data_IF_583096501553
#
_entry.id   IF_583096501553
#
_cell.length_a   1.000
_cell.length_b   1.000
_cell.length_c   1.000
_cell.angle_alpha   90.00
_cell.angle_beta   90.00
_cell.angle_gamma   90.00
#
_symmetry.space_group_name_H-M   'P 1'
#
loop_
_entity.id
_entity.type
_entity.pdbx_description
1 polymer ?
#
# COMPACT_ATOMS: atom_id res chain seq x y z
N UNK A 1 -7.70 -21.77 -6.86
CA UNK A 1 -6.54 -21.85 -6.43
C UNK A 1 -6.00 -21.04 -5.31
N UNK A 2 -5.93 -19.68 -5.83
CA UNK A 2 -4.92 -18.82 -4.96
C UNK A 2 -6.13 -18.43 -3.70
N UNK A 3 -7.39 -18.67 -3.62
CA UNK A 3 -8.43 -18.38 -3.07
C UNK A 3 -8.59 -19.36 -1.89
N UNK A 4 -8.02 -20.66 -2.25
CA UNK A 4 -8.09 -21.73 -1.72
C UNK A 4 -6.87 -21.93 -0.78
N UNK A 5 -5.79 -21.80 -0.86
CA UNK A 5 -4.60 -21.78 -0.33
C UNK A 5 -4.63 -20.62 0.53
N UNK A 6 -5.27 -19.50 0.52
CA UNK A 6 -5.43 -18.67 1.43
C UNK A 6 -6.18 -18.89 2.34
N UNK A 7 -7.32 -19.66 1.92
CA UNK A 7 -8.51 -19.44 2.72
C UNK A 7 -8.30 -20.53 4.28
N UNK A 8 -7.15 -21.45 3.80
CA UNK A 8 -6.80 -22.81 4.79
C UNK A 8 -5.61 -21.80 5.45
N UNK A 9 -5.43 -20.73 5.63
CA UNK A 9 -4.13 -20.18 6.22
C UNK A 9 -5.20 -19.02 7.82
N UNK A 10 -4.88 -18.72 8.20
CA UNK A 10 -5.00 -18.05 9.23
C UNK A 10 -4.46 -16.49 9.24
N UNK A 11 -5.11 -16.08 7.78
CA UNK A 11 -4.72 -14.99 7.67
C UNK A 11 -6.34 -13.97 7.08
N UNK A 12 -6.55 -12.78 6.54
CA UNK A 12 -7.39 -11.96 5.84
C UNK A 12 -7.13 -11.65 4.26
N UNK A 13 -8.20 -12.03 3.17
CA UNK A 13 -7.84 -11.84 2.04
C UNK A 13 -9.33 -10.98 1.79
N UNK A 14 -8.50 -9.89 1.08
CA UNK A 14 -9.61 -8.57 0.16
C UNK A 14 -8.64 -8.57 -1.18
N UNK A 15 -9.59 -7.83 -2.40
CA UNK A 15 -9.43 -7.59 -3.70
C UNK A 15 -9.71 -8.64 -4.40
N UNK A 16 -9.95 -9.72 -4.33
CA UNK A 16 -10.34 -10.93 -5.16
C UNK A 16 -11.49 -11.67 -4.47
N UNK A 17 -12.50 -11.95 -4.91
CA UNK A 17 -13.71 -12.47 -4.00
C UNK A 17 -14.21 -14.01 -5.29
N UNK A 18 -14.85 -14.28 -4.46
CA UNK A 18 -15.39 -16.08 -4.92
C UNK A 18 -16.30 -15.50 -6.12
N UNK A 19 -17.04 -14.88 -5.64
CA UNK A 19 -18.47 -14.53 -6.48
C UNK A 19 -18.88 -12.85 -5.62
N UNK A 20 -20.12 -12.15 -6.11
CA UNK A 20 -20.34 -11.24 -6.13
C UNK A 20 -21.01 -10.85 -3.90
N UNK A 21 -21.66 -12.35 -3.67
CA UNK A 21 -21.89 -12.71 -2.46
C UNK A 21 -20.33 -12.84 -1.36
N UNK A 22 -20.19 -13.11 -1.63
CA UNK A 22 -18.34 -13.68 -0.92
C UNK A 22 -17.62 -11.60 -0.85
N UNK A 23 -17.87 -11.18 -2.41
CA UNK A 23 -17.51 -9.84 -2.59
C UNK A 23 -18.42 -9.01 -1.50
N UNK A 24 -19.56 -8.88 -1.28
CA UNK A 24 -20.07 -8.27 -0.22
C UNK A 24 -20.28 -8.76 1.53
N UNK A 25 -19.33 -9.49 1.51
CA UNK A 25 -19.05 -9.87 3.08
C UNK A 25 -17.66 -9.20 3.49
N UNK A 26 -17.75 -7.90 3.98
CA UNK A 26 -16.65 -7.27 4.07
C UNK A 26 -16.05 -7.96 4.93
N UNK A 27 -14.20 -8.16 5.09
CA UNK A 27 -13.56 -8.67 5.88
C UNK A 27 -13.10 -7.62 6.85
N UNK A 28 -13.14 -7.92 8.06
CA UNK A 28 -12.77 -7.65 9.41
C UNK A 28 -12.20 -8.10 10.26
N UNK A 29 -11.64 -7.33 11.53
CA UNK A 29 -10.47 -7.86 12.49
C UNK A 29 -10.35 -6.83 13.46
N UNK A 30 -11.02 -7.45 14.52
CA UNK A 30 -11.16 -6.65 16.08
C UNK A 30 -10.12 -7.08 16.66
N UNK A 31 -9.05 -5.88 17.07
CA UNK A 31 -8.15 -6.41 18.00
C UNK A 31 -7.54 -4.82 18.66
N UNK A 32 -7.43 -5.27 20.34
CA UNK A 32 -7.61 -4.27 21.39
C UNK A 32 -8.71 -3.31 21.17
N UNK A 33 -9.74 -3.84 20.83
CA UNK A 33 -11.53 -3.04 21.14
C UNK A 33 -11.57 -2.51 19.63
N UNK A 34 -10.78 -1.92 18.80
CA UNK A 34 -10.88 -1.18 17.66
C UNK A 34 -10.79 -2.56 16.12
N UNK A 35 -11.93 -2.19 15.59
CA UNK A 35 -12.21 -3.33 14.41
C UNK A 35 -11.98 -2.16 13.32
N UNK A 36 -10.98 -2.87 12.46
CA UNK A 36 -10.80 -3.02 11.64
C UNK A 36 -11.62 -3.27 10.32
N UNK A 37 -11.68 -2.72 8.62
CA UNK A 37 -12.03 -3.14 7.47
C UNK A 37 -11.00 -3.37 6.96
N UNK A 38 -11.32 -4.39 5.75
CA UNK A 38 -10.12 -4.38 4.36
C UNK A 38 -10.74 -4.12 3.31
N UNK A 39 -10.09 -3.79 2.88
CA UNK A 39 -10.73 -3.41 0.88
C UNK A 39 -9.63 -3.43 0.07
N UNK A 40 -9.54 -3.85 -1.23
CA UNK A 40 -8.71 -4.11 -2.48
C UNK A 40 -9.33 -3.96 -3.33
N UNK A 41 -8.67 -2.72 -4.13
CA UNK A 41 -9.35 -2.45 -5.44
C UNK A 41 -7.83 -2.15 -6.39
N UNK A 42 -8.03 -2.76 -7.64
CA UNK A 42 -6.97 -2.37 -8.52
C UNK A 42 -7.55 -1.72 -10.14
N UNK A 43 -6.50 -1.03 -10.55
CA UNK A 43 -6.50 0.06 -11.59
C UNK A 43 -6.76 -1.34 -12.72
N UNK A 44 -5.76 -1.86 -12.90
CA UNK A 44 -5.74 -3.06 -13.54
C UNK A 44 -5.07 -4.78 -13.19
N UNK A 45 -5.07 -5.15 -13.89
CA UNK A 45 -4.89 -7.02 -14.15
C UNK A 45 -3.92 -7.23 -15.22
N UNK A 46 -2.95 -6.44 -15.22
CA UNK A 46 -1.87 -7.07 -16.40
C UNK A 46 -2.35 -7.62 -17.26
N UNK A 47 -3.42 -6.98 -18.65
CA UNK A 47 -3.85 -7.09 -19.78
C UNK A 47 -4.37 -8.72 -19.50
N UNK A 48 -5.09 -9.38 -18.30
CA UNK A 48 -5.54 -10.74 -18.25
C UNK A 48 -7.06 -9.83 -17.38
N UNK A 49 -7.97 -10.48 -18.16
CA UNK A 49 -8.92 -10.04 -17.88
C UNK A 49 -9.71 -11.14 -17.08
N UNK A 50 -10.69 -10.97 -16.07
CA UNK A 50 -11.42 -11.92 -15.34
C UNK A 50 -12.44 -13.16 -16.63
N UNK A 51 -12.45 -13.91 -16.96
CA UNK A 51 -13.32 -14.59 -18.08
C UNK A 51 -14.90 -14.35 -17.63
N UNK A 52 -15.41 -14.06 -19.03
CA UNK A 52 -16.89 -13.26 -18.59
C UNK A 52 -18.15 -14.70 -17.86
N UNK A 53 -17.41 -15.47 -18.20
CA UNK A 53 -18.26 -17.10 -17.37
C UNK A 53 -17.68 -16.96 -15.97
N UNK A 54 -16.73 -16.39 -15.39
CA UNK A 54 -16.24 -16.15 -14.69
C UNK A 54 -17.54 -15.93 -12.95
N UNK A 55 -17.52 -16.36 -12.14
CA UNK A 55 -17.79 -15.97 -10.70
C UNK A 55 -17.36 -14.98 -10.26
N UNK A 56 -15.92 -14.93 -10.53
CA UNK A 56 -14.69 -14.61 -9.40
C UNK A 56 -15.01 -13.12 -10.09
N UNK A 57 -14.62 -12.18 -8.55
CA UNK A 57 -14.84 -10.75 -8.50
C UNK A 57 -13.75 -10.03 -7.87
N UNK A 58 -13.34 -8.60 -8.74
CA UNK A 58 -12.42 -7.75 -9.19
C UNK A 58 -13.60 -6.53 -8.71
N UNK A 59 -12.82 -5.70 -7.89
CA UNK A 59 -13.17 -4.54 -7.84
C UNK A 59 -12.06 -3.43 -8.68
N UNK A 60 -12.33 -2.83 -9.81
CA UNK A 60 -11.59 -1.89 -10.30
C UNK A 60 -11.75 -0.36 -10.01
N UNK A 61 -10.71 0.01 -10.76
CA UNK A 61 -10.90 1.86 -9.72
C UNK A 61 -11.77 2.37 -10.49
N UNK A 62 -12.04 1.56 -11.98
CA UNK A 62 -13.37 2.73 -12.64
C UNK A 62 -14.39 2.41 -12.26
N UNK A 63 -14.54 1.55 -11.29
CA UNK A 63 -15.98 1.13 -10.95
C UNK A 63 -16.03 2.13 -9.68
N UNK A 64 -16.34 3.43 -9.62
CA UNK A 64 -16.09 4.61 -8.52
C UNK A 64 -17.35 4.14 -7.57
N UNK A 65 -18.51 3.46 -8.10
CA UNK A 65 -20.07 3.40 -7.65
C UNK A 65 -19.98 2.43 -6.71
N UNK A 66 -19.01 1.14 -7.04
CA UNK A 66 -18.71 -0.25 -6.08
C UNK A 66 -17.63 0.20 -4.82
N UNK A 67 -16.89 0.45 -5.34
CA UNK A 67 -16.05 1.67 -4.30
C UNK A 67 -16.09 2.51 -3.33
N UNK A 68 -17.14 3.33 -3.56
CA UNK A 68 -18.08 4.27 -3.01
C UNK A 68 -18.79 3.45 -1.76
N UNK A 69 -19.56 2.56 -2.07
CA UNK A 69 -20.69 1.67 -1.81
C UNK A 69 -19.84 0.59 -0.27
N UNK A 70 -18.35 0.20 -0.91
CA UNK A 70 -17.69 -1.39 -0.28
C UNK A 70 -17.47 -0.30 0.79
N UNK A 71 -16.52 0.94 0.28
CA UNK A 71 -15.91 1.70 2.32
C UNK A 71 -16.84 2.58 2.83
N UNK A 72 -18.54 2.75 2.21
CA UNK A 72 -19.65 3.58 3.52
C UNK A 72 -19.92 2.69 3.73
N UNK A 73 -20.04 1.09 3.59
CA UNK A 73 -20.68 -0.13 4.13
C UNK A 73 -19.50 -0.34 5.31
N UNK A 74 -18.33 -0.57 5.13
CA UNK A 74 -17.06 -0.97 5.47
C UNK A 74 -17.30 0.34 6.68
N UNK A 75 -17.45 1.73 7.31
CA UNK A 75 -17.29 2.67 7.51
C UNK A 75 -18.50 2.53 8.68
N UNK A 76 -19.52 2.22 8.21
CA UNK A 76 -21.12 1.69 9.05
C UNK A 76 -20.74 0.65 10.22
N UNK A 77 -19.44 -0.38 9.81
CA UNK A 77 -19.57 -1.36 10.70
C UNK A 77 -18.28 -2.03 11.29
N UNK A 78 -17.32 -0.59 11.13
CA UNK A 78 -15.65 -0.86 11.94
C UNK A 78 -15.27 0.81 12.39
N UNK A 79 -14.40 0.63 13.19
CA UNK A 79 -13.80 1.60 13.66
C UNK A 79 -12.84 2.26 12.60
N UNK A 80 -11.93 1.60 11.94
CA UNK A 80 -11.00 2.01 10.67
C UNK A 80 -10.75 1.13 9.61
N UNK A 81 -11.40 1.55 8.51
CA UNK A 81 -11.62 1.10 6.87
C UNK A 81 -9.93 1.65 6.42
N UNK A 82 -9.82 0.30 6.61
CA UNK A 82 -8.56 0.37 5.25
C UNK A 82 -8.40 -0.33 3.91
N UNK A 83 -7.72 1.04 3.37
CA UNK A 83 -7.95 0.69 1.67
C UNK A 83 -6.13 0.01 0.97
N UNK A 84 -6.37 -1.29 0.42
CA UNK A 84 -5.06 -1.60 -0.64
C UNK A 84 -5.46 -1.23 -1.91
N UNK A 85 -4.88 -0.21 -2.63
CA UNK A 85 -5.12 -0.19 -4.12
C UNK A 85 -4.10 0.00 -4.89
N UNK A 86 -4.23 -0.98 -6.15
CA UNK A 86 -3.16 -0.93 -6.44
C UNK A 86 -3.15 -0.13 -8.10
N UNK A 87 -2.58 1.12 -8.24
CA UNK A 87 -3.01 1.79 -9.35
C UNK A 87 -1.69 3.06 -9.82
N UNK A 88 -1.94 3.78 -10.39
CA UNK A 88 -0.97 4.57 -10.82
C UNK A 88 0.08 4.35 -11.91
N UNK A 89 0.99 4.96 -12.32
CA UNK A 89 2.18 4.85 -12.88
C UNK A 89 3.07 4.11 -12.96
N UNK A 90 3.71 3.47 -13.34
CA UNK A 90 4.51 2.29 -13.14
C UNK A 90 5.81 2.73 -13.56
N UNK A 91 6.67 2.88 -12.64
CA UNK A 91 8.31 3.69 -12.50
C UNK A 91 8.12 5.00 -12.21
N UNK A 92 7.02 5.38 -12.10
CA UNK A 92 6.86 7.28 -12.28
C UNK A 92 6.68 7.22 -10.18
N UNK A 93 7.51 8.21 -9.23
CA UNK A 93 7.50 8.70 -8.53
C UNK A 93 6.50 9.91 -8.17
N UNK A 94 5.99 10.66 -9.62
CA UNK A 94 5.15 11.29 -9.69
C UNK A 94 3.73 10.59 -9.18
N UNK A 95 3.04 11.39 -8.49
CA UNK A 95 1.32 11.08 -8.15
C UNK A 95 0.83 11.92 -9.20
N UNK A 96 0.14 10.99 -9.77
CA UNK A 96 -1.15 11.32 -10.97
C UNK A 96 -1.83 11.82 -10.10
N UNK A 97 -2.92 12.90 -11.48
CA UNK A 97 -4.45 13.25 -10.94
C UNK A 97 -5.52 12.33 -10.54
N UNK A 98 -5.26 11.02 -11.44
CA UNK A 98 -6.14 9.55 -11.11
C UNK A 98 -6.37 9.41 -9.78
N UNK A 99 -4.68 9.38 -9.44
CA UNK A 99 -4.40 8.41 -7.75
C UNK A 99 -5.13 9.78 -6.95
N UNK A 100 -4.19 11.10 -7.24
CA UNK A 100 -4.94 12.36 -5.88
C UNK A 100 -6.49 12.19 -6.04
N UNK A 101 -7.18 12.18 -7.15
CA UNK A 101 -9.14 12.48 -7.26
C UNK A 101 -9.58 11.61 -6.76
N UNK A 102 -8.74 10.26 -6.90
CA UNK A 102 -9.77 8.65 -6.02
C UNK A 102 -9.67 8.44 -4.59
N UNK A 103 -8.12 9.26 -4.35
CA UNK A 103 -8.08 9.34 -2.83
C UNK A 103 -8.41 10.31 -2.25
N UNK A 104 -9.07 11.20 -2.75
CA UNK A 104 -9.83 12.29 -2.07
C UNK A 104 -11.21 11.64 -2.33
N UNK A 105 -12.04 10.67 -3.45
CA UNK A 105 -13.11 10.32 -2.96
C UNK A 105 -12.99 9.64 -2.21
N UNK A 106 -12.15 8.41 -2.12
CA UNK A 106 -12.11 7.95 -0.89
C UNK A 106 -11.97 8.03 0.59
N UNK A 107 -11.61 9.07 0.72
CA UNK A 107 -11.27 9.58 2.30
C UNK A 107 -12.40 10.26 2.43
N UNK A 108 -13.23 10.79 1.22
CA UNK A 108 -14.88 11.65 1.76
C UNK A 108 -15.88 10.58 2.39
N UNK A 109 -15.33 9.46 1.19
CA UNK A 109 -16.60 8.03 1.41
C UNK A 109 -16.30 7.28 2.77
N UNK A 110 -15.09 7.49 3.71
CA UNK A 110 -14.68 7.18 5.13
C UNK A 110 -13.58 5.96 4.99
N UNK A 111 -12.79 6.11 3.87
CA UNK A 111 -11.44 5.20 4.27
C UNK A 111 -10.83 6.33 5.17
N UNK A 112 -9.54 5.22 5.83
CA UNK A 112 -8.96 6.22 7.44
C UNK A 112 -7.76 6.38 6.75
N UNK A 113 -7.09 4.66 5.84
CA UNK A 113 -5.72 4.64 5.49
C UNK A 113 -5.72 3.70 4.31
N UNK A 114 -5.24 4.39 2.86
CA UNK A 114 -5.11 3.65 1.52
C UNK A 114 -3.54 3.68 1.65
N UNK A 115 -3.26 2.75 1.39
CA UNK A 115 -2.08 1.77 0.85
C UNK A 115 -2.45 1.41 -0.35
N UNK A 116 -1.62 2.07 -1.07
CA UNK A 116 -1.29 2.29 -2.75
C UNK A 116 0.09 1.61 -2.84
N UNK A 117 -0.35 0.85 -3.90
CA UNK A 117 1.12 -0.32 -5.00
C UNK A 117 1.16 0.33 -6.93
N UNK A 118 1.78 -0.62 -7.11
CA UNK A 118 1.89 -0.47 -8.75
C UNK A 118 2.95 0.06 -9.31
N UNK A 119 3.25 1.43 -8.91
CA UNK A 119 4.58 1.92 -9.23
C UNK A 119 5.74 1.00 -9.17
N UNK A 120 5.94 0.40 -8.43
CA UNK A 120 7.48 -0.47 -8.30
C UNK A 120 8.40 1.27 -7.53
N UNK A 121 8.46 1.96 -7.50
CA UNK A 121 8.53 3.03 -6.76
C UNK A 121 7.80 3.79 -5.55
N UNK A 122 8.88 4.64 -5.09
CA UNK A 122 8.30 4.60 -3.54
C UNK A 122 7.00 6.29 -4.15
N UNK A 123 6.14 6.57 -3.68
CA UNK A 123 5.35 7.80 -3.94
C UNK A 123 5.15 8.06 -2.41
N UNK A 124 4.73 9.55 -2.42
CA UNK A 124 4.77 10.58 -1.51
C UNK A 124 3.72 10.12 -0.24
N UNK A 125 3.65 10.43 0.94
CA UNK A 125 3.05 9.75 1.60
C UNK A 125 2.22 11.17 2.75
N UNK A 126 0.94 11.20 2.37
CA UNK A 126 0.21 12.26 2.77
C UNK A 126 -1.16 12.49 3.94
N UNK A 127 -1.66 13.48 4.31
CA UNK A 127 -3.05 13.49 5.18
C UNK A 127 -3.82 14.10 4.66
N UNK A 128 -4.59 13.81 4.13
CA UNK A 128 -5.82 14.39 3.37
C UNK A 128 -7.15 14.20 4.60
N UNK A 129 -8.03 15.74 3.89
CA UNK A 129 -8.86 15.92 5.31
C UNK A 129 -10.60 15.41 4.49
N UNK A 130 -11.26 15.02 4.57
CA UNK A 130 -12.95 14.69 4.30
C UNK A 130 -13.39 15.74 4.57
N UNK A 131 -14.26 16.02 3.66
CA UNK A 131 -15.60 17.53 3.80
C UNK A 131 -16.03 17.14 5.32
N UNK A 132 -15.88 16.62 5.88
CA UNK A 132 -16.60 16.49 7.48
C UNK A 132 -15.67 16.37 8.89
N UNK A 133 -14.46 17.10 8.10
CA UNK A 133 -12.98 16.79 8.83
C UNK A 133 -12.45 15.56 9.21
N UNK A 134 -13.06 14.78 9.02
CA UNK A 134 -12.20 13.15 9.18
C UNK A 134 -10.77 13.08 8.24
N UNK A 135 -9.64 12.13 8.90
CA UNK A 135 -8.31 12.63 8.50
C UNK A 135 -7.96 10.94 8.09
N UNK A 136 -7.73 11.29 6.50
CA UNK A 136 -7.15 10.12 5.82
C UNK A 136 -5.26 9.71 5.65
N UNK A 137 -5.02 8.87 6.21
CA UNK A 137 -3.79 8.72 5.92
C UNK A 137 -3.32 7.57 4.59
N UNK A 138 -2.41 8.51 3.48
CA UNK A 138 -2.76 8.00 2.08
C UNK A 138 -0.12 7.25 2.02
N UNK A 139 -0.37 6.61 2.14
CA UNK A 139 1.01 6.25 0.91
C UNK A 139 0.41 5.84 -0.41
N UNK A 140 0.80 6.89 -1.18
CA UNK A 140 0.34 6.64 -2.84
C UNK A 140 1.01 5.29 -3.13
N UNK A 141 2.39 5.19 -2.61
CA UNK A 141 3.05 3.24 -3.07
C UNK A 141 3.79 3.29 -2.37
N UNK A 142 3.95 2.10 -2.00
CA UNK A 142 5.01 1.59 -0.47
C UNK A 142 6.22 1.43 -1.87
N UNK A 143 6.63 1.17 -2.82
CA UNK A 143 7.47 0.36 -3.54
C UNK A 143 7.63 -0.77 -3.63
N UNK A 144 8.39 -1.45 -3.93
CA UNK A 144 8.55 -2.86 -3.49
C UNK A 144 9.31 -3.22 -2.39
N UNK A 145 8.36 -4.49 -1.76
CA UNK A 145 8.76 -4.74 -0.36
C UNK A 145 9.74 -5.79 -0.68
N UNK A 146 9.52 -6.46 -1.85
CA UNK A 146 10.80 -7.95 -2.23
C UNK A 146 10.24 -7.65 -3.61
N UNK A 147 11.67 -7.81 -4.71
CA UNK A 147 11.48 -7.87 -6.11
C UNK A 147 12.75 -8.17 -6.44
N UNK A 148 12.46 -9.44 -8.03
CA UNK A 148 13.75 -9.81 -8.86
C UNK A 148 13.71 -8.76 -10.14
N UNK A 149 13.73 -7.18 -9.59
CA UNK A 149 13.49 -6.15 -10.56
C UNK A 149 15.13 -6.05 -11.35
N UNK A 150 15.71 -5.04 -12.19
CA UNK A 150 16.86 -4.23 -12.69
C UNK A 150 16.87 -3.30 -12.44
N UNK A 151 16.36 -2.37 -12.05
CA UNK A 151 15.97 -0.75 -11.80
C UNK A 151 16.82 -0.23 -10.84
N UNK A 152 17.30 0.36 -10.30
CA UNK A 152 17.80 1.12 -9.32
C UNK A 152 16.79 1.29 -8.35
N UNK A 153 16.12 2.50 -8.70
CA UNK A 153 14.68 2.94 -8.13
C UNK A 153 13.57 1.93 -7.78
N UNK A 154 13.96 0.85 -8.05
CA UNK A 154 12.95 -0.33 -7.45
C UNK A 154 13.58 -1.40 -6.73
N UNK A 155 14.63 -1.38 -6.18
CA UNK A 155 15.10 -1.71 -5.15
C UNK A 155 14.59 -0.78 -3.34
N UNK A 156 14.11 1.01 -3.70
CA UNK A 156 13.50 1.08 -2.51
C UNK A 156 12.35 1.08 -2.61
N UNK A 157 11.92 0.73 -0.82
CA UNK A 157 10.55 0.50 -0.61
C UNK A 157 10.13 1.19 0.48
N UNK A 158 9.33 0.69 0.88
CA UNK A 158 9.32 1.06 2.40
C UNK A 158 7.74 0.30 3.17
N UNK A 159 7.65 0.47 4.51
CA UNK A 159 6.78 0.04 5.42
C UNK A 159 6.20 1.50 5.86
N UNK A 160 4.87 1.68 5.72
CA UNK A 160 4.09 2.21 6.84
C UNK A 160 3.78 1.97 8.08
N UNK A 161 4.67 2.65 9.22
CA UNK A 161 4.54 2.32 10.73
C UNK A 161 3.16 3.58 11.16
N UNK A 162 2.59 3.68 12.28
CA UNK A 162 1.74 3.95 12.96
C UNK A 162 0.99 3.60 13.90
N UNK A 163 0.82 3.89 15.68
CA UNK A 163 -0.19 3.77 16.40
C UNK A 163 -1.26 4.07 15.94
N UNK A 164 -2.27 3.13 16.54
CA UNK A 164 -3.85 3.18 16.73
C UNK A 164 -4.37 3.86 17.62
N UNK A 165 -5.27 4.77 18.35
CA UNK A 165 -5.50 4.87 19.53
C UNK A 165 -7.15 5.09 19.61
N UNK A 166 -7.46 4.95 20.37
CA UNK A 166 -9.19 4.53 20.98
C UNK A 166 -9.44 5.81 22.07
N UNK A 167 -9.93 6.30 22.04
CA UNK A 167 -10.49 7.51 23.20
C UNK A 167 -11.93 6.77 23.47
N UNK A 168 -12.03 6.35 24.45
CA UNK A 168 -13.34 5.88 25.17
C UNK A 168 -14.16 6.99 25.29
N UNK A 169 -13.40 8.00 26.08
CA UNK A 169 -14.45 9.42 26.34
C UNK A 169 -15.10 9.89 25.12
N UNK A 170 -14.52 10.23 23.90
CA UNK A 170 -14.38 10.83 22.63
C UNK A 170 -15.50 9.84 22.01
N UNK A 171 -15.41 8.29 21.72
CA UNK A 171 -15.85 7.16 21.12
C UNK A 171 -15.02 7.58 19.91
N UNK A 172 -14.21 7.55 19.76
CA UNK A 172 -13.17 7.79 18.40
C UNK A 172 -12.03 6.91 18.36
N UNK A 173 -11.23 6.83 17.03
CA UNK A 173 -10.47 6.20 16.82
C UNK A 173 -9.36 6.66 15.62
N UNK A 174 -8.32 6.92 16.02
CA UNK A 174 -7.44 7.71 15.29
C UNK A 174 -6.29 7.21 15.00
N UNK A 175 -5.24 7.54 14.09
CA UNK A 175 -4.28 7.05 14.29
C UNK A 175 -2.57 8.38 14.45
N UNK A 176 -1.97 7.71 15.18
CA UNK A 176 -0.79 9.10 15.24
C UNK A 176 0.67 8.53 15.22
N UNK A 177 1.92 9.28 15.35
CA UNK A 177 3.15 8.51 15.16
C UNK A 177 3.49 7.74 14.11
N UNK A 178 2.91 8.65 12.84
CA UNK A 178 2.95 8.05 11.55
C UNK A 178 4.74 8.06 10.83
N UNK A 179 4.91 7.21 10.55
CA UNK A 179 6.74 6.49 10.18
C UNK A 179 7.00 5.92 8.51
N UNK A 180 7.25 6.72 7.83
CA UNK A 180 7.67 5.42 6.79
C UNK A 180 9.11 5.10 6.93
N UNK A 181 9.23 3.70 6.98
CA UNK A 181 10.61 3.20 7.17
C UNK A 181 10.83 2.30 6.26
N UNK A 182 12.02 2.93 5.48
CA UNK A 182 12.73 2.64 4.60
C UNK A 182 13.18 1.48 4.19
N UNK A 183 12.71 0.42 3.05
CA UNK A 183 13.28 -0.72 3.17
C UNK A 183 14.34 -0.85 1.56
N UNK A 184 15.19 -1.67 1.68
CA UNK A 184 15.63 -2.23 0.65
C UNK A 184 16.00 -3.38 0.04
N UNK A 185 15.31 -3.70 -0.81
CA UNK A 185 15.48 -5.38 -1.55
C UNK A 185 17.17 -5.42 -2.34
N UNK A 186 17.79 -5.84 -1.67
CA UNK A 186 19.08 -6.49 -1.84
C UNK A 186 19.43 -7.74 -2.63
N UNK A 187 20.19 -7.97 -3.82
CA UNK A 187 20.20 -9.26 -4.27
C UNK A 187 21.68 -9.30 -4.79
N UNK A 188 22.58 -10.49 -4.63
CA UNK A 188 23.65 -10.44 -5.42
C UNK A 188 23.97 -10.74 -6.93
N UNK A 189 25.04 -10.95 -7.55
CA UNK A 189 24.86 -10.92 -8.98
C UNK A 189 23.83 -12.16 -9.38
N UNK A 190 23.69 -11.75 -10.69
CA UNK A 190 22.50 -12.87 -11.25
C UNK A 190 21.15 -12.65 -10.20
N UNK A 191 20.58 -12.19 -9.78
CA UNK A 191 19.71 -12.09 -8.39
C UNK A 191 19.10 -12.92 -7.24
N UNK A 192 20.68 -13.86 -7.11
CA UNK A 192 21.00 -14.52 -6.54
C UNK A 192 21.12 -14.29 -4.77
N UNK A 193 20.55 -14.70 -3.61
CA UNK A 193 20.42 -14.21 -2.54
C UNK A 193 19.83 -12.98 -2.00
N UNK A 194 18.20 -13.06 -2.75
CA UNK A 194 17.22 -11.82 -3.28
C UNK A 194 17.27 -12.04 -0.94
N UNK A 195 17.11 -10.75 -0.43
CA UNK A 195 16.97 -10.26 0.85
C UNK A 195 16.38 -8.82 0.98
N UNK A 196 15.19 -8.74 1.84
CA UNK A 196 15.23 -6.95 2.55
C UNK A 196 16.42 -6.72 3.16
N UNK A 197 16.66 -5.50 3.50
CA UNK A 197 17.44 -4.43 4.58
C UNK A 197 16.16 -3.76 4.92
N UNK A 198 15.78 -3.42 6.41
CA UNK A 198 16.07 -2.11 6.89
C UNK A 198 16.90 -1.03 6.65
N UNK A 199 16.56 0.24 6.09
CA UNK A 199 17.17 0.60 5.59
C UNK A 199 18.72 1.15 6.78
N UNK A 200 18.28 1.27 8.24
CA UNK A 200 18.98 1.32 9.21
C UNK A 200 20.53 0.49 8.79
N UNK A 201 20.04 -0.43 8.40
CA UNK A 201 21.23 -1.62 8.52
C UNK A 201 21.64 -1.55 7.24
N UNK A 202 21.13 -0.46 6.25
CA UNK A 202 21.67 -0.95 4.82
C UNK A 202 22.81 -0.52 4.71
N UNK A 203 24.53 -0.61 4.39
CA UNK A 203 25.41 0.14 4.32
C UNK A 203 25.66 0.43 3.27
N UNK A 204 26.88 1.95 2.61
CA UNK A 204 27.64 1.77 1.92
C UNK A 204 28.01 0.61 0.71
N UNK A 205 28.87 -0.24 2.19
CA UNK A 205 29.50 -1.98 1.09
C UNK A 205 28.56 -2.13 1.13
N UNK A 206 27.24 -2.91 1.62
CA UNK A 206 26.10 -3.36 0.57
C UNK A 206 25.58 -2.77 -0.69
N UNK A 207 25.30 -0.83 -0.82
CA UNK A 207 25.25 -0.76 -2.01
C UNK A 207 26.45 -0.93 -2.95
N UNK A 208 27.36 -0.76 -2.88
CA UNK A 208 28.29 -1.26 -3.56
C UNK A 208 28.36 -2.43 -4.21
N UNK A 209 27.87 -3.39 -3.53
CA UNK A 209 27.95 -4.69 -4.11
C UNK A 209 26.49 -5.18 -4.47
N UNK A 210 25.57 -4.46 -4.08
CA UNK A 210 24.10 -4.76 -5.33
C UNK A 210 24.61 -5.45 -6.27
N UNK A 211 23.82 -6.44 -6.71
CA UNK A 211 23.63 -7.37 -8.15
C UNK A 211 23.05 -6.17 -9.21
N UNK A 212 22.09 -5.17 -8.89
CA UNK A 212 21.47 -4.31 -9.82
C UNK A 212 22.77 -3.31 -10.53
N UNK A 213 23.73 -3.13 -10.02
CA UNK A 213 24.92 -2.27 -10.02
C UNK A 213 25.34 -2.53 -11.68
N UNK A 214 25.01 -4.09 -11.80
CA UNK A 214 25.10 -4.30 -13.48
C UNK A 214 24.69 -3.59 -14.50
N UNK A 215 23.59 -3.00 -14.21
CA UNK A 215 22.54 -2.70 -15.22
C UNK A 215 22.19 -0.91 -14.90
N UNK A 216 22.15 -0.69 -13.34
CA UNK A 216 21.80 0.52 -13.09
C UNK A 216 22.31 0.82 -11.74
N UNK A 217 23.06 1.90 -11.77
CA UNK A 217 24.00 2.47 -10.54
C UNK A 217 23.00 2.83 -8.96
N UNK A 218 23.56 2.14 -8.55
CA UNK A 218 23.18 2.15 -7.19
C UNK A 218 23.76 2.69 -6.04
N UNK A 219 23.83 3.46 -5.34
CA UNK A 219 24.56 3.86 -4.41
C UNK A 219 23.67 3.91 -2.77
N UNK A 220 24.35 4.08 -1.94
CA UNK A 220 23.55 4.71 -0.42
C UNK A 220 23.47 6.03 -0.43
N UNK A 221 24.06 6.96 -1.03
CA UNK A 221 23.96 8.48 -1.29
C UNK A 221 22.53 8.44 -2.58
N UNK A 222 22.12 7.65 -3.46
CA UNK A 222 21.23 7.48 -4.39
C UNK A 222 20.07 7.09 -3.16
N UNK A 223 20.15 6.23 -2.94
CA UNK A 223 19.00 5.95 -2.00
C UNK A 223 18.15 6.83 -0.87
N UNK A 224 19.15 7.61 -0.36
CA UNK A 224 19.04 8.88 0.67
C UNK A 224 18.53 9.44 -0.05
N UNK A 225 19.11 10.01 -1.50
CA UNK A 225 18.05 11.45 -2.25
C UNK A 225 17.22 10.90 -2.97
N UNK A 226 17.04 9.60 -3.37
CA UNK A 226 15.33 9.46 -3.51
C UNK A 226 14.63 9.22 -2.60
N UNK A 227 14.62 8.81 -1.32
CA UNK A 227 13.58 8.98 -0.11
C UNK A 227 13.63 10.34 0.20
N UNK A 228 14.74 11.33 0.53
CA UNK A 228 14.30 12.76 0.61
C UNK A 228 13.38 13.61 -0.48
N UNK A 229 13.52 13.01 -1.91
CA UNK A 229 13.16 13.51 -2.66
C UNK A 229 11.31 13.36 -3.46
N UNK A 230 11.20 12.20 -2.55
CA UNK A 230 9.94 11.52 -2.36
C UNK A 230 8.88 11.51 -1.07
N UNK A 231 9.56 11.69 0.13
CA UNK A 231 8.96 11.62 1.57
C UNK A 231 9.00 12.40 1.90
N UNK A 232 8.33 13.05 2.56
CA UNK A 232 8.45 14.23 3.51
C UNK A 232 8.91 13.75 4.72
N UNK A 233 9.71 14.99 5.06
CA UNK A 233 10.72 15.11 6.31
C UNK A 233 9.95 14.36 7.47
N UNK A 234 8.45 15.05 7.66
CA UNK A 234 7.48 14.63 8.11
C UNK A 234 7.02 13.29 8.92
N UNK A 235 7.16 12.39 7.69
CA UNK A 235 6.93 11.03 7.73
C UNK A 235 8.63 10.09 8.04
N UNK A 236 9.28 10.51 7.09
CA UNK A 236 10.84 9.74 6.85
C UNK A 236 11.93 9.30 8.03
N UNK A 237 11.75 8.31 8.21
CA UNK A 237 12.60 7.46 9.44
C UNK A 237 13.82 6.85 8.96
N UNK A 238 14.82 7.72 8.87
CA UNK A 238 16.22 6.73 8.28
C UNK A 238 16.92 6.22 9.58
N UNK A 239 16.22 6.51 10.91
CA UNK A 239 17.36 5.49 11.57
C UNK A 239 16.85 4.05 12.01
#
# INVERSE_FOLDING_TARGET
AALDYWGGKNVITCGMYRNAEDRDKIRTLTKNDVTFSFLGFTDHTNGLRIAEDSELEVVYTSDEAEIQKEITEASKISDMVVVSVHWGTENSHTINDAQRALAQKMCDWGANIIIGTHPHVIQGVEELTAADGRKTLVAYSLGNFISAQDVNSRMIGGMLDFDIRKSYEKNTVTYENVKFIPVVTHYDYSFSNIRIYPFSDYTKELASKHGVNAKSPFSYDFIVQTLKDNISDKYLDLN
#
